data_IF_917128006346
#
_entry.id   IF_917128006346
#
_cell.length_a   1.000
_cell.length_b   1.000
_cell.length_c   1.000
_cell.angle_alpha   90.00
_cell.angle_beta   90.00
_cell.angle_gamma   90.00
#
_symmetry.space_group_name_H-M   'P 1'
#
loop_
_entity.id
_entity.type
_entity.pdbx_description
1 polymer ?
#
# COMPACT_ATOMS: atom_id res chain seq x y z
N UNK A 1 -8.91 -16.96 -8.18
CA UNK A 1 -8.66 -15.17 -7.90
C UNK A 1 -9.03 -15.18 -6.80
N UNK A 2 -8.32 -13.77 -6.45
CA UNK A 2 -8.54 -13.02 -4.98
C UNK A 2 -8.41 -11.28 -4.93
N UNK A 3 -9.04 -10.91 -4.31
CA UNK A 3 -9.56 -9.92 -4.06
C UNK A 3 -8.44 -8.79 -3.75
N UNK A 4 -7.88 -7.76 -3.89
CA UNK A 4 -7.20 -6.86 -3.36
C UNK A 4 -7.99 -6.76 -2.25
N UNK A 5 -7.51 -6.47 -0.71
CA UNK A 5 -8.60 -6.37 0.76
C UNK A 5 -7.46 -5.27 1.01
N UNK A 6 -8.30 -3.63 1.24
CA UNK A 6 -7.61 -2.72 2.12
C UNK A 6 -8.52 -2.88 3.64
N UNK A 7 -7.17 -2.27 4.50
CA UNK A 7 -7.73 -2.27 5.92
C UNK A 7 -8.92 -1.51 5.93
N UNK A 8 -10.18 -1.87 6.65
CA UNK A 8 -11.10 -1.18 6.59
C UNK A 8 -11.32 0.06 7.48
N UNK A 9 -10.37 0.24 8.64
CA UNK A 9 -9.71 0.93 9.56
C UNK A 9 -8.83 2.21 8.67
N UNK A 10 -8.35 2.18 8.17
CA UNK A 10 -7.56 2.47 6.95
C UNK A 10 -8.36 3.71 6.03
N UNK A 11 -9.34 2.53 5.13
CA UNK A 11 -10.34 3.00 4.19
C UNK A 11 -11.30 4.01 4.92
N UNK A 12 -11.64 3.69 5.78
CA UNK A 12 -12.93 4.53 7.32
C UNK A 12 -12.01 6.06 7.42
N UNK A 13 -10.44 5.92 7.92
CA UNK A 13 -10.06 6.72 8.15
C UNK A 13 -9.56 7.06 7.15
N UNK A 14 -9.55 7.42 5.97
CA UNK A 14 -8.72 7.78 4.75
C UNK A 14 -9.57 8.26 3.32
N UNK A 15 -10.89 7.73 3.69
CA UNK A 15 -11.96 7.91 2.76
C UNK A 15 -11.78 6.85 0.99
N UNK A 16 -10.87 6.26 1.08
CA UNK A 16 -10.37 5.28 -0.22
C UNK A 16 -11.44 4.03 0.12
N UNK A 17 -11.76 3.26 -1.03
CA UNK A 17 -12.36 2.18 -1.36
C UNK A 17 -11.31 0.80 -0.51
N UNK A 18 -12.53 -0.10 0.26
CA UNK A 18 -12.11 -1.17 0.49
C UNK A 18 -11.83 -2.51 -0.14
N UNK A 19 -11.90 -2.38 -1.34
CA UNK A 19 -11.86 -3.54 -2.31
C UNK A 19 -11.33 -3.14 -3.78
N UNK A 20 -9.57 -3.60 -4.18
CA UNK A 20 -9.74 -3.01 -5.46
C UNK A 20 -9.34 -3.64 -6.24
N UNK A 21 -8.47 -4.40 -7.06
CA UNK A 21 -8.26 -5.11 -7.98
C UNK A 21 -8.81 -6.81 -7.94
N UNK A 22 -8.44 -7.49 -8.35
CA UNK A 22 -8.93 -9.05 -8.14
C UNK A 22 -7.43 -9.59 -9.36
N UNK A 23 -6.48 -10.47 -8.45
CA UNK A 23 -5.57 -10.97 -9.29
C UNK A 23 -5.21 -12.42 -9.24
N UNK A 24 -5.50 -13.28 -11.02
CA UNK A 24 -5.44 -14.57 -10.38
C UNK A 24 -4.52 -15.10 -9.70
N UNK A 25 -3.57 -14.36 -9.05
CA UNK A 25 -2.54 -15.10 -8.04
C UNK A 25 -1.67 -15.74 -9.23
N UNK A 26 -0.07 -15.82 -8.58
CA UNK A 26 0.72 -16.30 -8.96
C UNK A 26 1.28 -17.86 -8.53
N UNK A 27 0.93 -17.94 -6.92
CA UNK A 27 1.20 -19.49 -6.46
C UNK A 27 -0.01 -18.97 -5.50
N UNK A 28 -1.27 -19.97 -6.05
CA UNK A 28 -2.15 -20.28 -5.49
C UNK A 28 -2.39 -21.22 -3.98
N UNK A 29 -1.20 -21.63 -4.23
CA UNK A 29 -1.09 -22.57 -2.96
C UNK A 29 -0.25 -22.57 -1.67
N UNK A 30 0.08 -21.11 -1.95
CA UNK A 30 1.09 -20.00 -0.68
C UNK A 30 0.39 -20.39 0.45
N UNK A 31 1.17 -20.66 1.43
CA UNK A 31 0.65 -21.15 2.55
C UNK A 31 1.56 -21.56 3.46
N UNK A 32 1.76 -21.74 5.07
CA UNK A 32 2.39 -21.43 5.68
C UNK A 32 3.15 -23.25 5.47
N UNK A 33 4.51 -23.70 5.62
CA UNK A 33 5.78 -24.39 4.82
C UNK A 33 5.84 -24.36 3.59
N UNK A 34 5.02 -23.78 2.86
CA UNK A 34 5.57 -23.55 1.16
C UNK A 34 6.29 -21.74 1.19
N UNK A 35 7.59 -21.70 1.62
CA UNK A 35 8.35 -20.38 1.81
C UNK A 35 8.85 -19.97 0.01
N UNK A 36 8.71 -18.76 -0.08
CA UNK A 36 9.00 -17.78 -1.10
C UNK A 36 9.88 -17.40 -0.33
N UNK A 37 10.65 -16.39 -1.57
CA UNK A 37 12.05 -15.49 -1.21
C UNK A 37 11.32 -14.00 -1.62
N UNK A 38 11.37 -12.96 -0.99
CA UNK A 38 11.21 -11.56 -1.54
C UNK A 38 12.89 -10.58 -2.05
N UNK A 39 12.60 -9.97 -2.84
CA UNK A 39 13.38 -9.10 -3.54
C UNK A 39 12.76 -7.50 -3.48
N UNK A 40 13.24 -6.73 -2.70
CA UNK A 40 12.74 -5.38 -3.01
C UNK A 40 13.71 -4.46 -3.24
N UNK A 41 13.74 -4.00 -4.09
CA UNK A 41 14.17 -2.30 -4.54
C UNK A 41 13.52 -1.72 -4.44
N UNK A 42 14.16 -0.64 -3.43
CA UNK A 42 13.29 0.89 -3.42
C UNK A 42 12.52 0.48 -2.42
N UNK A 43 11.41 1.56 -2.48
CA UNK A 43 10.09 1.22 -1.66
C UNK A 43 9.98 -0.40 -1.37
N UNK A 44 9.86 -1.24 -2.61
CA UNK A 44 9.40 -2.46 -2.07
C UNK A 44 10.13 -3.52 -1.16
N UNK A 45 11.23 -2.83 -0.62
CA UNK A 45 12.02 -3.43 0.83
C UNK A 45 11.09 -3.04 1.90
N UNK A 46 10.34 -1.90 1.93
CA UNK A 46 9.55 -1.73 3.09
C UNK A 46 8.26 -2.35 3.20
N UNK A 47 7.46 -2.48 1.41
CA UNK A 47 6.40 -3.21 1.36
C UNK A 47 6.33 -4.70 1.75
N UNK A 48 7.77 -5.11 1.59
CA UNK A 48 8.09 -6.76 1.86
C UNK A 48 7.85 -6.83 3.21
N UNK A 49 8.52 -6.42 3.95
CA UNK A 49 8.77 -6.11 5.69
C UNK A 49 7.08 -5.67 6.18
N UNK A 50 6.52 -5.19 5.61
CA UNK A 50 5.08 -4.56 6.24
C UNK A 50 3.87 -6.14 5.86
N UNK A 51 4.58 -6.72 4.14
CA UNK A 51 3.87 -7.79 4.29
C UNK A 51 4.06 -9.46 5.39
N UNK A 52 5.37 -9.00 5.74
CA UNK A 52 5.96 -10.44 6.78
C UNK A 52 5.63 -9.86 7.78
N UNK A 53 4.93 -8.76 8.09
CA UNK A 53 4.46 -8.86 9.78
C UNK A 53 3.10 -8.68 9.31
N UNK A 54 2.04 -8.07 8.75
CA UNK A 54 0.99 -8.53 8.57
C UNK A 54 0.54 -10.19 8.30
N UNK A 55 1.08 -11.02 7.87
CA UNK A 55 1.24 -12.39 8.13
C UNK A 55 1.37 -12.91 9.22
N UNK A 56 2.58 -12.76 9.89
CA UNK A 56 3.06 -12.92 11.24
C UNK A 56 2.16 -12.65 11.95
N UNK A 57 1.99 -11.67 12.09
CA UNK A 57 0.80 -10.97 13.60
C UNK A 57 -0.19 -9.81 13.32
N UNK A 58 -0.77 -10.11 12.16
CA UNK A 58 -2.28 -9.66 11.88
C UNK A 58 -1.37 -8.20 11.63
N UNK A 59 -2.66 -7.22 11.59
CA UNK A 59 -2.80 -5.84 12.14
C UNK A 59 -3.99 -5.90 13.53
N UNK A 60 -3.75 -5.35 14.69
CA UNK A 60 -4.44 -5.20 15.88
C UNK A 60 -5.41 -4.09 15.89
N UNK A 61 -5.02 -2.76 14.83
CA UNK A 61 -6.35 -1.74 14.70
C UNK A 61 -6.93 -2.73 13.68
N UNK A 62 -7.21 -3.64 12.61
CA UNK A 62 -8.27 -4.30 11.96
C UNK A 62 -8.87 -5.07 12.93
N UNK A 63 -8.05 -5.96 13.71
CA UNK A 63 -9.01 -7.02 14.56
C UNK A 63 -9.61 -6.00 15.75
N UNK A 64 -9.28 -5.25 15.98
CA UNK A 64 -9.67 -3.87 16.65
C UNK A 64 -11.67 -3.73 16.07
N UNK A 65 -10.98 -2.93 15.09
CA UNK A 65 -12.00 -2.70 14.21
C UNK A 65 -13.07 -3.47 13.76
N UNK A 66 -12.91 -4.54 13.11
CA UNK A 66 -13.62 -5.51 13.10
C UNK A 66 -14.55 -6.60 14.38
N UNK A 67 -13.81 -6.19 15.78
CA UNK A 67 -14.49 -6.64 16.76
C UNK A 67 -16.09 -5.52 17.02
N UNK A 68 -15.79 -4.14 16.91
CA UNK A 68 -16.55 -3.57 17.08
C UNK A 68 -17.32 -3.20 16.01
N UNK A 69 -17.24 -3.35 15.02
CA UNK A 69 -17.63 -3.10 13.69
C UNK A 69 -18.62 -4.22 13.16
N UNK A 70 -18.25 -5.37 13.69
CA UNK A 70 -18.40 -6.45 12.56
C UNK A 70 -17.65 -6.87 11.02
N UNK A 71 -18.50 -7.82 10.66
CA UNK A 71 -18.36 -8.17 9.51
C UNK A 71 -17.17 -8.85 9.14
N UNK A 72 -17.15 -9.15 7.94
CA UNK A 72 -15.41 -9.70 7.12
C UNK A 72 -13.91 -9.26 7.40
N UNK A 73 -12.80 -10.08 7.69
CA UNK A 73 -11.76 -9.95 7.74
C UNK A 73 -11.00 -10.14 7.20
N UNK A 74 -10.06 -9.66 6.39
CA UNK A 74 -8.79 -10.33 5.34
C UNK A 74 -8.02 -11.35 6.01
N UNK A 75 -7.57 -12.58 5.73
CA UNK A 75 -6.77 -13.78 6.27
C UNK A 75 -5.57 -12.61 6.83
N UNK A 76 -4.86 -12.40 6.06
CA UNK A 76 -3.47 -11.28 6.12
C UNK A 76 -3.60 -10.49 7.36
N UNK A 77 -4.71 -10.01 7.81
CA UNK A 77 -5.01 -8.72 9.02
C UNK A 77 -5.24 -9.95 10.31
N UNK A 78 -5.65 -11.01 9.86
CA UNK A 78 -5.85 -11.90 11.20
C UNK A 78 -4.22 -12.65 11.85
N UNK A 79 -3.31 -12.43 11.29
CA UNK A 79 -2.21 -13.29 11.75
C UNK A 79 -2.12 -14.98 11.60
N UNK A 80 -0.54 -15.45 12.15
CA UNK A 80 -0.96 -16.62 12.18
C UNK A 80 -0.25 -17.58 11.01
N UNK A 81 0.57 -16.59 9.84
CA UNK A 81 0.74 -17.24 8.36
C UNK A 81 1.96 -17.60 8.35
N UNK A 82 2.68 -17.22 9.66
CA UNK A 82 4.58 -17.47 9.36
C UNK A 82 4.92 -18.70 9.20
N UNK A 83 6.28 -18.95 8.69
CA UNK A 83 6.91 -20.16 7.66
C UNK A 83 6.41 -19.76 6.05
N UNK A 84 5.85 -18.82 5.68
CA UNK A 84 5.26 -18.44 4.22
C UNK A 84 7.13 -17.62 3.65
N UNK A 85 7.81 -17.29 4.32
CA UNK A 85 8.67 -16.48 3.85
C UNK A 85 10.24 -17.15 4.38
N UNK A 86 11.14 -17.24 3.33
CA UNK A 86 12.24 -17.31 3.68
C UNK A 86 12.99 -16.71 3.66
N UNK A 87 13.21 -15.27 3.04
CA UNK A 87 14.27 -14.46 2.98
C UNK A 87 13.58 -13.37 2.46
N UNK A 88 14.16 -11.73 2.97
CA UNK A 88 14.15 -10.75 2.71
C UNK A 88 15.16 -10.20 2.43
N UNK A 89 15.37 -9.58 0.82
CA UNK A 89 16.51 -9.06 0.26
C UNK A 89 15.91 -7.71 0.06
N UNK A 90 16.87 -6.97 0.24
CA UNK A 90 16.23 -5.21 0.35
C UNK A 90 17.64 -4.58 -0.60
N UNK A 91 17.36 -4.51 -1.75
CA UNK A 91 18.20 -3.08 -2.92
C UNK A 91 17.98 -1.75 -2.57
N UNK A 92 18.81 -0.84 -2.26
CA UNK A 92 18.76 0.74 -1.90
C UNK A 92 17.32 0.98 -1.07
N UNK A 93 16.74 0.36 -0.75
CA UNK A 93 16.01 0.66 0.57
C UNK A 93 16.02 2.04 0.90
N UNK A 94 15.32 2.80 1.04
CA UNK A 94 15.05 3.77 2.29
C UNK A 94 14.81 3.32 3.37
N UNK A 95 15.37 2.54 4.16
CA UNK A 95 14.96 1.94 5.21
C UNK A 95 14.61 2.68 6.67
N UNK A 96 15.17 4.07 6.32
CA UNK A 96 14.89 5.23 7.33
C UNK A 96 14.35 6.89 6.95
N UNK A 97 13.79 6.52 5.30
CA UNK A 97 13.22 7.15 4.61
C UNK A 97 14.40 8.24 3.56
N UNK A 98 13.94 9.00 2.69
CA UNK A 98 14.98 9.93 2.46
C UNK A 98 14.45 11.57 2.65
N UNK A 99 15.24 12.15 2.83
CA UNK A 99 15.59 13.65 2.91
C UNK A 99 14.65 14.39 0.93
N UNK A 100 14.86 13.60 0.65
CA UNK A 100 14.84 14.12 -0.80
C UNK A 100 13.41 13.85 -0.89
N UNK A 101 12.37 12.49 0.08
CA UNK A 101 11.11 12.62 0.03
C UNK A 101 10.19 13.69 1.00
N UNK A 102 11.38 13.83 1.81
CA UNK A 102 10.19 15.26 2.78
C UNK A 102 10.57 16.20 1.94
N UNK A 103 11.31 16.60 0.80
CA UNK A 103 10.70 17.83 -0.09
C UNK A 103 9.52 17.56 -0.95
N UNK A 104 9.55 16.14 -1.47
CA UNK A 104 8.81 15.35 -2.44
C UNK A 104 7.24 15.30 -1.91
N UNK A 105 7.14 14.87 -0.39
CA UNK A 105 6.10 14.40 0.02
C UNK A 105 5.16 15.80 0.96
N UNK A 106 5.34 17.06 -0.04
CA UNK A 106 4.66 18.08 0.63
C UNK A 106 3.22 17.91 -0.20
N UNK A 107 2.26 18.75 0.06
CA UNK A 107 1.06 18.79 -0.28
C UNK A 107 0.87 19.11 -2.22
N UNK A 108 1.59 20.26 -2.58
CA UNK A 108 1.51 20.74 -3.67
C UNK A 108 1.96 19.47 -4.40
N UNK A 109 2.78 19.05 -4.16
CA UNK A 109 3.61 17.91 -4.75
C UNK A 109 2.73 16.54 -5.29
N UNK A 110 1.98 16.16 -4.58
CA UNK A 110 1.42 14.98 -4.35
C UNK A 110 -0.26 15.55 -5.03
N UNK A 111 -0.51 16.75 -5.03
CA UNK A 111 -1.59 17.00 -5.52
C UNK A 111 -1.79 17.17 -7.26
N UNK A 112 0.06 17.69 -8.02
CA UNK A 112 0.37 17.76 -8.98
C UNK A 112 0.24 16.31 -9.28
N UNK A 113 0.86 15.24 -8.70
CA UNK A 113 0.58 13.83 -9.15
C UNK A 113 -0.48 12.80 -9.11
N UNK A 114 -1.84 13.22 -8.00
CA UNK A 114 -3.12 13.29 -8.29
C UNK A 114 -3.71 13.63 -9.43
N UNK A 115 -3.08 14.99 -10.17
CA UNK A 115 -3.72 15.59 -11.12
C UNK A 115 -3.78 15.29 -12.27
N UNK A 116 -1.85 14.70 -12.76
CA UNK A 116 -1.36 14.36 -13.67
C UNK A 116 -1.99 13.10 -13.97
N UNK A 117 -2.17 11.87 -13.28
CA UNK A 117 -2.97 10.55 -12.79
C UNK A 117 -4.32 10.55 -13.71
N UNK A 118 -4.73 11.56 -12.65
CA UNK A 118 -6.32 11.91 -13.12
C UNK A 118 -6.49 12.47 -14.63
N UNK A 119 -5.77 13.13 -14.96
CA UNK A 119 -5.61 13.70 -16.53
C UNK A 119 -5.56 12.58 -17.22
N UNK A 120 -4.29 11.35 -17.08
CA UNK A 120 -4.32 10.74 -17.71
C UNK A 120 -5.61 9.50 -18.26
N UNK A 121 -5.95 8.88 -16.62
CA UNK A 121 -6.96 8.45 -16.40
C UNK A 121 -8.33 8.36 -17.17
N UNK A 122 -8.76 10.27 -17.45
CA UNK A 122 -9.61 10.75 -17.62
C UNK A 122 -9.75 10.69 -19.87
N UNK A 123 -8.94 10.01 -19.97
CA UNK A 123 -8.24 10.50 -21.42
C UNK A 123 -8.63 8.98 -22.16
N UNK A 124 -9.15 7.70 -20.79
CA UNK A 124 -9.59 6.39 -21.80
C UNK A 124 -8.36 5.87 -22.45
N UNK A 125 -7.06 5.62 -22.37
CA UNK A 125 -6.59 5.28 -23.06
C UNK A 125 -4.99 4.45 -22.12
N UNK A 126 -5.96 3.82 -21.57
CA UNK A 126 -5.18 3.39 -20.42
C UNK A 126 -4.61 1.94 -20.47
N UNK A 127 -3.68 2.21 -20.85
CA UNK A 127 -2.85 0.79 -20.80
C UNK A 127 -1.97 0.62 -19.60
N UNK A 128 -1.80 1.47 -18.80
CA UNK A 128 -1.16 1.63 -17.60
C UNK A 128 -1.94 2.35 -16.33
N UNK A 129 -1.55 1.59 -15.25
CA UNK A 129 -2.13 1.76 -14.31
C UNK A 129 -1.39 1.78 -12.89
N UNK A 130 -1.56 3.24 -12.39
CA UNK A 130 -0.74 3.60 -11.36
C UNK A 130 -1.12 2.86 -9.91
N UNK A 131 -2.05 2.16 -9.62
CA UNK A 131 -2.39 1.77 -8.50
C UNK A 131 -3.00 2.36 -7.37
N UNK A 132 -3.29 3.57 -7.63
CA UNK A 132 -4.59 4.94 -7.02
C UNK A 132 -6.18 4.61 -7.66
N UNK A 133 -6.34 3.05 -8.04
CA UNK A 133 -7.96 2.96 -8.30
C UNK A 133 -8.63 3.21 -7.31
N UNK A 134 -8.37 2.62 -6.18
CA UNK A 134 -8.94 2.80 -4.88
C UNK A 134 -9.57 4.34 -4.37
N UNK A 135 -8.72 5.18 -5.02
CA UNK A 135 -9.34 6.41 -4.40
C UNK A 135 -10.14 6.99 -5.33
N UNK A 136 -11.25 6.15 -6.14
CA UNK A 136 -12.10 6.58 -7.24
C UNK A 136 -11.46 7.81 -8.02
N UNK A 137 -9.98 7.72 -8.62
CA UNK A 137 -9.64 8.77 -9.60
C UNK A 137 -10.09 8.27 -10.99
N UNK A 138 -10.81 7.02 -11.41
CA UNK A 138 -11.41 6.71 -12.46
C UNK A 138 -12.37 7.37 -12.95
N UNK A 139 -12.77 7.47 -13.92
CA UNK A 139 -14.14 8.11 -14.52
C UNK A 139 -15.48 6.91 -14.41
N UNK A 140 -16.55 7.75 -14.01
CA UNK A 140 -17.72 6.56 -13.60
C UNK A 140 -18.37 6.85 -14.99
N UNK A 141 -18.77 5.26 -15.45
CA UNK A 141 -19.59 5.04 -16.55
C UNK A 141 -21.15 6.52 -16.39
N UNK A 142 -20.91 6.97 -17.60
CA UNK A 142 -21.58 8.54 -17.53
C UNK A 142 -21.40 9.45 -17.20
N UNK A 143 -19.72 9.55 -16.51
CA UNK A 143 -19.81 11.14 -16.05
C UNK A 143 -18.91 11.97 -17.26
N UNK A 144 -19.38 13.11 -17.06
CA UNK A 144 -19.07 13.86 -18.00
C UNK A 144 -18.04 14.12 -17.94
N UNK A 145 -16.88 15.06 -18.62
CA UNK A 145 -15.35 15.14 -17.88
C UNK A 145 -15.03 16.55 -17.24
N UNK A 146 -16.12 17.28 -17.24
CA UNK A 146 -16.01 18.52 -16.05
C UNK A 146 -16.51 17.87 -14.74
N UNK A 147 -17.51 17.24 -15.19
CA UNK A 147 -17.74 16.39 -13.50
C UNK A 147 -16.79 15.74 -12.91
N UNK A 148 -16.24 14.49 -13.85
CA UNK A 148 -15.15 13.65 -13.27
C UNK A 148 -14.55 14.83 -12.49
N UNK A 149 -13.75 16.08 -13.14
CA UNK A 149 -12.67 17.00 -12.75
C UNK A 149 -13.15 17.49 -11.60
N UNK A 150 -14.51 18.39 -11.88
CA UNK A 150 -14.97 18.82 -10.23
C UNK A 150 -14.81 17.53 -9.39
N UNK A 151 -15.10 16.55 -9.41
CA UNK A 151 -14.78 15.19 -8.34
C UNK A 151 -13.80 15.18 -7.95
N UNK A 152 -12.48 15.31 -8.21
CA UNK A 152 -11.08 14.99 -8.24
C UNK A 152 -10.78 16.47 -8.15
N UNK A 153 -11.17 17.67 -8.16
CA UNK A 153 -10.70 18.68 -7.21
C UNK A 153 -11.20 19.09 -5.71
N UNK A 154 -12.83 18.61 -5.72
CA UNK A 154 -12.98 19.02 -4.41
C UNK A 154 -12.93 17.86 -3.46
N UNK A 155 -12.06 16.43 -3.80
CA UNK A 155 -11.88 15.75 -2.92
C UNK A 155 -10.20 15.91 -2.36
N UNK A 156 -10.45 16.63 -0.97
CA UNK A 156 -9.40 16.77 -0.42
C UNK A 156 -8.07 16.06 0.26
N UNK A 157 -8.87 14.76 0.69
CA UNK A 157 -8.62 13.85 1.12
C UNK A 157 -7.63 13.05 0.56
N UNK A 158 -7.55 13.46 -1.65
CA UNK A 158 -6.57 12.64 -2.15
C UNK A 158 -5.14 13.25 -2.08
N UNK A 159 -5.20 14.48 -1.73
CA UNK A 159 -3.29 15.15 -1.28
C UNK A 159 -3.11 15.52 -0.12
N UNK A 160 -4.27 15.69 1.14
CA UNK A 160 -3.78 15.58 2.40
C UNK A 160 -3.66 14.38 2.90
N UNK A 161 -3.61 13.18 2.40
CA UNK A 161 -3.32 11.97 3.45
C UNK A 161 -2.50 11.65 3.64
N UNK A 162 -2.05 10.62 4.85
CA UNK A 162 -0.83 10.23 4.93
C UNK A 162 -0.72 8.71 4.20
N UNK A 163 -1.87 8.60 3.91
CA UNK A 163 -1.73 6.75 2.81
C UNK A 163 -1.36 7.21 1.63
N UNK A 164 0.14 7.20 0.98
CA UNK A 164 0.60 7.21 0.27
C UNK A 164 2.01 7.17 0.40
N UNK A 165 2.95 6.91 -0.65
CA UNK A 165 4.04 6.25 -1.08
C UNK A 165 5.01 7.23 -0.59
N UNK A 166 5.17 8.57 -1.16
CA UNK A 166 5.94 9.84 -0.71
C UNK A 166 6.03 9.84 1.03
N UNK A 167 4.74 9.64 1.42
CA UNK A 167 4.73 9.86 2.72
C UNK A 167 5.30 8.90 3.63
N UNK A 168 5.22 7.53 3.35
CA UNK A 168 6.35 6.51 4.08
C UNK A 168 7.35 6.22 3.36
N UNK A 169 8.00 6.86 2.57
CA UNK A 169 9.08 7.35 2.49
C UNK A 169 10.01 8.92 2.79
N UNK A 170 9.36 9.60 3.40
CA UNK A 170 9.93 10.50 4.50
C UNK A 170 10.19 10.43 5.54
N UNK A 171 11.50 10.39 6.58
CA UNK A 171 12.09 10.23 7.51
C UNK A 171 10.77 9.91 8.78
N UNK A 172 9.76 10.83 9.04
CA UNK A 172 8.59 10.64 9.60
C UNK A 172 8.22 9.03 9.26
N UNK A 173 7.36 9.02 7.99
CA UNK A 173 6.88 7.77 7.63
C UNK A 173 7.78 6.17 8.23
N UNK A 174 8.76 6.32 7.25
CA UNK A 174 9.72 5.19 7.39
C UNK A 174 9.27 4.60 9.00
N UNK A 175 9.88 5.68 9.87
CA UNK A 175 10.10 5.56 11.11
C UNK A 175 8.77 5.11 12.09
N UNK A 176 7.70 5.36 11.69
CA UNK A 176 6.55 5.02 11.42
C UNK A 176 6.23 3.11 11.66
N UNK A 177 6.27 3.04 10.34
CA UNK A 177 6.89 1.94 9.52
C UNK A 177 7.46 1.11 10.33
N UNK A 178 8.82 1.50 10.81
CA UNK A 178 9.57 1.02 11.37
C UNK A 178 9.36 0.32 13.30
N UNK A 179 8.75 1.49 13.57
CA UNK A 179 8.10 1.12 14.95
C UNK A 179 7.02 0.13 14.68
N UNK A 180 6.57 -0.81 13.73
CA UNK A 180 5.18 -1.38 13.44
C UNK A 180 5.53 -2.66 12.94
N UNK A 181 7.08 -3.04 13.14
CA UNK A 181 7.90 -4.84 12.23
C UNK A 181 8.69 -4.47 13.86
N UNK A 182 9.23 -5.95 13.20
CA UNK A 182 9.88 -6.98 14.19
C UNK A 182 10.61 -7.90 13.38
N UNK A 183 11.75 -8.04 13.80
CA UNK A 183 12.52 -9.13 13.09
C UNK A 183 12.32 -10.50 13.47
N UNK A 184 11.62 -11.26 12.18
CA UNK A 184 11.35 -12.44 12.42
C UNK A 184 13.01 -14.05 12.66
N UNK A 185 13.28 -14.40 13.46
CA UNK A 185 14.15 -15.32 13.74
C UNK A 185 14.24 -16.69 12.44
N UNK A 186 13.52 -16.67 12.01
CA UNK A 186 13.13 -17.65 10.59
C UNK A 186 13.96 -16.89 9.51
N UNK A 187 13.51 -15.74 9.37
CA UNK A 187 13.98 -15.39 8.10
C UNK A 187 15.39 -14.43 8.03
N UNK A 188 16.24 -15.10 6.77
CA UNK A 188 17.34 -14.18 6.16
C UNK A 188 16.90 -12.80 6.12
N UNK A 189 17.79 -11.97 6.62
CA UNK A 189 17.51 -10.41 5.98
C UNK A 189 18.70 -10.33 5.58
N UNK A 190 18.86 -9.52 4.67
CA UNK A 190 19.85 -8.48 3.48
C UNK A 190 19.96 -7.63 2.96
N UNK A 191 20.40 -6.89 3.11
CA UNK A 191 20.71 -5.44 2.58
C UNK A 191 21.91 -5.31 1.82
N UNK A 192 21.61 -4.70 0.86
CA UNK A 192 22.66 -4.03 -0.61
C UNK A 192 22.29 -2.29 -0.70
N UNK A 193 23.41 -1.37 -0.84
CA UNK A 193 23.26 -0.37 -0.68
C UNK A 193 24.28 0.25 -2.16
N UNK A 194 24.32 1.06 -2.99
CA UNK A 194 24.95 1.85 -3.74
C UNK A 194 25.81 2.91 -3.34
N UNK A 195 26.58 3.42 -3.55
CA UNK A 195 27.10 4.58 -3.19
C UNK A 195 27.51 5.12 -4.55
#
# INVERSE_FOLDING_TARGET
>A
TGVSIFRCMSCTKYGHSRYGKTYEGIDKDWKPGKKIHLVGHSMGGQTIRQLEEYLRNGDPEEIAYQKKHGGKISPVFKGGHDGMISSITTLGTPHNGSHASDKLGNEAIVRQIVFDAAQYLAKNKGRVDFGLKQWGLERKEGESLDAYFERILNNDQLWRTEDQGFYDLTLEGSAKLNKKTSLNPNIVYKTYTGE
#
